data_IF_554317793800
#
_entry.id   IF_554317793800
#
_cell.length_a   1.000
_cell.length_b   1.000
_cell.length_c   1.000
_cell.angle_alpha   90.00
_cell.angle_beta   90.00
_cell.angle_gamma   90.00
#
_symmetry.space_group_name_H-M   'P 1'
#
loop_
_entity.id
_entity.type
_entity.pdbx_description
1 polymer ?
#
# COMPACT_ATOMS: atom_id res chain seq x y z
N UNK A 1 -45.06 -33.26 -6.89
CA UNK A 1 -44.18 -32.26 -6.18
C UNK A 1 -44.18 -32.15 -4.74
N UNK A 2 -43.81 -32.94 -3.89
CA UNK A 2 -43.36 -32.88 -2.40
C UNK A 2 -42.35 -32.11 -1.72
N UNK A 3 -43.01 -31.14 -1.40
CA UNK A 3 -41.86 -29.84 -0.62
C UNK A 3 -41.33 -30.63 0.85
N UNK A 4 -40.37 -30.99 1.32
CA UNK A 4 -40.18 -31.56 2.81
C UNK A 4 -39.12 -29.97 3.45
N UNK A 5 -39.67 -29.73 4.21
CA UNK A 5 -39.49 -28.62 5.20
C UNK A 5 -38.66 -29.12 6.07
N UNK A 6 -37.41 -29.03 5.82
CA UNK A 6 -36.67 -29.09 6.73
C UNK A 6 -36.31 -28.03 8.20
N UNK A 7 -36.92 -28.02 9.14
CA UNK A 7 -36.69 -27.20 10.28
C UNK A 7 -35.02 -27.32 10.33
N UNK A 8 -34.55 -26.34 10.35
CA UNK A 8 -33.78 -25.96 10.46
C UNK A 8 -33.37 -25.74 11.97
N UNK A 9 -32.86 -27.31 12.51
CA UNK A 9 -31.91 -27.24 13.90
C UNK A 9 -31.14 -26.24 14.22
N UNK A 10 -31.50 -25.80 15.02
CA UNK A 10 -30.46 -24.38 16.01
C UNK A 10 -28.98 -24.76 15.95
N UNK A 11 -28.16 -24.65 14.70
CA UNK A 11 -27.16 -24.61 15.25
C UNK A 11 -26.57 -24.33 16.09
N UNK A 12 -25.84 -24.28 17.71
CA UNK A 12 -24.68 -23.76 18.64
C UNK A 12 -23.64 -24.09 18.51
N UNK A 13 -22.94 -23.29 18.15
CA UNK A 13 -21.72 -24.08 17.59
C UNK A 13 -21.46 -24.19 19.27
N UNK A 14 -20.54 -25.50 19.23
CA UNK A 14 -19.82 -25.75 20.65
C UNK A 14 -18.55 -24.81 20.70
N UNK A 15 -18.39 -23.67 20.88
CA UNK A 15 -17.10 -23.37 21.22
C UNK A 15 -15.89 -23.40 22.12
N UNK A 16 -16.26 -24.77 23.21
CA UNK A 16 -15.32 -24.99 24.06
C UNK A 16 -14.74 -25.91 23.19
N UNK A 17 -15.07 -26.65 22.17
CA UNK A 17 -14.45 -28.22 21.81
C UNK A 17 -14.06 -27.26 20.29
N UNK A 18 -13.62 -26.33 19.69
CA UNK A 18 -12.99 -25.66 18.40
C UNK A 18 -12.00 -26.39 17.84
N UNK A 19 -11.49 -27.02 17.47
CA UNK A 19 -9.94 -27.23 17.24
C UNK A 19 -9.08 -25.88 16.53
N UNK A 20 -9.09 -24.77 17.27
CA UNK A 20 -8.64 -23.95 17.32
C UNK A 20 -6.93 -23.67 17.00
N UNK A 21 -6.08 -25.15 17.78
CA UNK A 21 -4.94 -24.93 17.56
C UNK A 21 -4.44 -26.01 16.39
N UNK A 22 -5.27 -26.73 16.00
CA UNK A 22 -5.44 -27.63 14.62
C UNK A 22 -5.44 -26.82 13.37
N UNK A 23 -6.38 -25.90 13.46
CA UNK A 23 -6.72 -24.69 12.58
C UNK A 23 -5.88 -24.01 11.86
N UNK A 24 -5.42 -22.96 13.32
CA UNK A 24 -4.13 -21.88 13.30
C UNK A 24 -3.19 -22.85 12.50
N UNK A 25 -2.58 -24.24 12.90
CA UNK A 25 -1.64 -24.72 12.70
C UNK A 25 -1.40 -25.22 11.43
N UNK A 26 -2.34 -25.65 10.76
CA UNK A 26 -2.80 -26.15 9.42
C UNK A 26 -2.96 -24.79 8.43
N UNK A 27 -2.89 -23.41 8.99
CA UNK A 27 -2.74 -22.01 7.99
C UNK A 27 -1.03 -22.17 6.96
N UNK A 28 -1.15 -21.90 6.31
CA UNK A 28 -0.24 -21.71 5.78
C UNK A 28 0.78 -20.14 6.70
N UNK A 29 2.17 -20.34 7.07
CA UNK A 29 2.53 -19.01 7.02
C UNK A 29 2.65 -18.57 5.96
N UNK A 30 2.29 -17.17 6.97
CA UNK A 30 1.79 -15.97 6.00
C UNK A 30 3.32 -15.66 5.75
N UNK A 31 3.59 -16.19 4.37
CA UNK A 31 4.87 -15.39 4.23
C UNK A 31 5.03 -14.02 4.23
N UNK A 32 5.64 -13.03 5.13
CA UNK A 32 6.32 -11.96 5.13
C UNK A 32 6.59 -12.13 3.69
N UNK A 33 5.70 -10.63 2.66
CA UNK A 33 6.49 -10.53 1.70
C UNK A 33 7.21 -9.51 1.86
N UNK A 34 8.61 -9.96 2.03
CA UNK A 34 9.46 -8.80 1.56
C UNK A 34 9.09 -8.14 0.81
N UNK A 35 8.63 -7.25 0.66
CA UNK A 35 8.51 -5.89 -0.02
C UNK A 35 9.71 -5.58 -0.23
N UNK A 36 10.20 -6.26 -1.93
CA UNK A 36 11.43 -6.28 -2.57
C UNK A 36 11.37 -4.83 -3.11
N UNK A 37 11.30 -3.96 -2.17
CA UNK A 37 11.95 -2.45 -2.59
C UNK A 37 12.69 -2.28 -3.57
N UNK A 38 12.09 -2.72 -5.21
CA UNK A 38 13.12 -2.87 -6.22
C UNK A 38 14.02 -1.79 -5.91
N UNK A 39 15.86 -2.32 -6.08
CA UNK A 39 16.99 -0.83 -6.76
C UNK A 39 16.51 0.33 -7.21
N UNK A 40 15.70 0.21 -8.66
CA UNK A 40 15.40 1.19 -9.08
C UNK A 40 14.45 2.57 -8.24
N UNK A 41 14.05 1.83 -7.28
CA UNK A 41 13.41 3.22 -6.00
C UNK A 41 14.44 3.80 -5.57
N UNK A 42 15.44 3.24 -5.50
CA UNK A 42 16.63 3.86 -4.41
C UNK A 42 17.17 4.44 -5.28
N UNK A 43 17.91 4.54 -6.17
CA UNK A 43 18.73 5.08 -6.91
C UNK A 43 17.42 6.34 -7.51
N UNK A 44 16.34 6.50 -7.96
CA UNK A 44 15.23 7.45 -8.43
C UNK A 44 15.66 8.34 -7.17
N UNK A 45 15.51 8.29 -5.87
CA UNK A 45 15.39 8.94 -4.41
C UNK A 45 16.79 9.64 -4.42
N UNK A 46 17.85 8.72 -4.69
CA UNK A 46 18.86 8.87 -4.46
C UNK A 46 19.53 10.11 -5.83
N UNK A 47 18.95 10.15 -7.22
CA UNK A 47 18.48 11.18 -7.97
C UNK A 47 17.98 12.47 -7.74
N UNK A 48 16.71 12.31 -7.00
CA UNK A 48 15.99 13.33 -6.74
C UNK A 48 16.52 14.18 -5.87
N UNK A 49 17.04 13.41 -4.58
CA UNK A 49 17.58 13.99 -3.73
C UNK A 49 18.88 14.85 -4.04
N UNK A 50 19.87 14.54 -4.95
CA UNK A 50 20.87 15.58 -5.58
C UNK A 50 20.43 16.57 -6.48
N UNK A 51 19.44 16.32 -7.19
CA UNK A 51 18.78 17.34 -7.89
C UNK A 51 18.31 18.16 -6.86
N UNK A 52 17.58 18.09 -5.94
CA UNK A 52 16.84 18.72 -4.95
C UNK A 52 18.02 19.38 -3.74
N UNK A 53 19.20 19.09 -3.76
CA UNK A 53 20.19 19.12 -2.49
C UNK A 53 19.46 18.71 -0.65
N UNK A 54 18.77 17.50 -1.21
CA UNK A 54 18.45 17.18 -0.16
C UNK A 54 18.66 15.53 0.76
N UNK A 55 17.91 15.40 1.91
CA UNK A 55 18.71 13.94 2.21
C UNK A 55 17.85 13.01 1.52
N UNK A 56 18.33 11.47 1.41
CA UNK A 56 17.79 10.42 0.76
C UNK A 56 16.52 10.03 1.21
N UNK A 57 16.42 10.41 3.18
CA UNK A 57 14.88 9.94 3.42
C UNK A 57 14.09 11.12 2.87
N UNK A 58 14.51 12.49 2.87
CA UNK A 58 13.59 13.28 2.64
C UNK A 58 12.38 12.84 1.45
N UNK A 59 14.12 12.45 0.27
CA UNK A 59 13.16 11.84 -0.93
C UNK A 59 12.49 11.02 -1.05
N UNK A 60 12.71 9.88 -0.46
CA UNK A 60 12.05 8.52 0.18
C UNK A 60 10.62 9.00 0.57
N UNK A 61 10.79 9.88 1.27
CA UNK A 61 9.20 10.13 2.16
C UNK A 61 8.57 11.22 1.40
N UNK A 62 8.83 11.79 -0.05
CA UNK A 62 7.98 12.27 -1.27
C UNK A 62 7.32 10.78 -1.98
N UNK A 63 8.60 10.06 -2.45
CA UNK A 63 8.09 9.15 -3.46
C UNK A 63 6.86 8.30 -2.39
N UNK A 64 6.97 7.69 -1.17
CA UNK A 64 5.57 7.52 -0.50
C UNK A 64 4.63 7.89 -0.02
N UNK A 65 4.87 9.32 -0.50
CA UNK A 65 3.25 9.91 -0.40
C UNK A 65 3.31 10.29 1.30
N UNK A 66 4.39 10.83 2.17
CA UNK A 66 4.46 10.50 3.55
C UNK A 66 5.10 11.99 3.72
N UNK A 67 4.94 12.74 2.69
CA UNK A 67 5.65 14.65 2.49
C UNK A 67 5.18 15.24 1.03
N UNK A 68 4.98 15.85 1.00
CA UNK A 68 4.97 16.84 -0.28
C UNK A 68 6.59 17.71 -0.54
N UNK A 69 7.26 17.83 -2.01
CA UNK A 69 7.83 19.00 -1.83
C UNK A 69 7.66 19.97 -1.87
N UNK A 70 8.30 21.18 -1.92
CA UNK A 70 7.76 22.69 -2.00
C UNK A 70 7.75 22.94 -3.86
N UNK A 71 7.38 24.39 -3.97
CA UNK A 71 7.22 24.75 -5.16
C UNK A 71 8.05 24.42 -5.90
N UNK A 72 9.52 24.85 -6.28
CA UNK A 72 10.27 25.21 -6.29
C UNK A 72 11.36 23.29 -6.66
N UNK A 73 10.98 22.52 -5.58
CA UNK A 73 11.68 21.50 -5.41
C UNK A 73 10.63 20.35 -6.76
N UNK A 74 9.29 20.58 -6.77
CA UNK A 74 8.72 20.20 -7.49
C UNK A 74 8.96 20.11 -9.07
N UNK A 75 9.44 21.38 -9.57
CA UNK A 75 9.70 21.79 -10.79
C UNK A 75 11.22 21.51 -10.88
N UNK A 76 12.15 21.31 -10.02
CA UNK A 76 13.33 20.43 -10.36
C UNK A 76 13.04 19.03 -10.66
N UNK A 77 12.31 18.19 -10.17
CA UNK A 77 11.58 17.01 -9.74
C UNK A 77 11.22 16.84 -11.38
N UNK A 78 10.40 17.05 -11.83
CA UNK A 78 9.51 17.37 -13.10
C UNK A 78 10.56 17.67 -14.45
N UNK A 79 11.40 18.41 -14.15
CA UNK A 79 12.24 18.80 -15.08
C UNK A 79 13.61 17.03 -15.17
N UNK A 80 14.21 16.82 -13.60
CA UNK A 80 14.64 15.48 -13.76
C UNK A 80 13.69 14.37 -14.49
N UNK A 81 12.68 14.03 -14.23
CA UNK A 81 11.74 13.18 -14.87
C UNK A 81 11.05 13.60 -15.74
N UNK A 82 11.57 14.67 -17.09
CA UNK A 82 10.97 15.20 -18.15
C UNK A 82 9.25 14.91 -18.08
N UNK A 83 8.97 15.40 -16.61
CA UNK A 83 7.06 15.18 -17.07
C UNK A 83 6.61 16.47 -16.55
N UNK A 84 5.55 16.79 -16.82
CA UNK A 84 4.92 18.25 -16.32
C UNK A 84 4.48 17.90 -14.53
N UNK A 85 4.76 19.39 -13.86
CA UNK A 85 4.64 18.95 -12.60
C UNK A 85 2.86 18.94 -12.39
N UNK A 86 2.04 19.30 -13.09
CA UNK A 86 0.63 18.66 -12.73
C UNK A 86 0.88 17.30 -12.88
N UNK A 87 1.45 16.44 -14.06
CA UNK A 87 0.71 15.07 -13.76
C UNK A 87 1.64 13.98 -12.71
N UNK A 88 2.86 14.96 -11.89
CA UNK A 88 3.46 14.15 -11.02
C UNK A 88 2.86 14.56 -9.68
N UNK A 89 2.29 16.11 -9.63
CA UNK A 89 1.80 16.38 -8.21
C UNK A 89 0.48 16.61 -8.55
N UNK A 90 -0.61 15.64 -9.04
CA UNK A 90 -2.15 15.97 -9.19
C UNK A 90 -3.40 16.65 -7.83
N UNK A 91 -3.34 17.79 -8.14
CA UNK A 91 -4.43 18.53 -6.91
C UNK A 91 -5.20 17.31 -6.91
N UNK A 92 -5.96 16.55 -5.63
CA UNK A 92 -6.64 15.90 -5.47
C UNK A 92 -8.33 16.75 -5.62
N UNK A 93 -8.48 16.19 -7.03
CA UNK A 93 -9.90 16.79 -7.37
C UNK A 93 -11.13 15.89 -6.48
N UNK A 94 -11.63 16.81 -5.30
CA UNK A 94 -12.90 16.36 -4.66
C UNK A 94 -13.59 15.19 -5.40
N UNK A 95 -13.72 14.03 -5.01
CA UNK A 95 -14.55 12.97 -5.63
C UNK A 95 -15.51 13.69 -5.00
N UNK A 96 -16.61 14.13 -5.81
CA UNK A 96 -18.07 14.20 -5.58
C UNK A 96 -18.43 12.89 -5.31
N UNK A 97 -18.77 12.52 -4.21
CA UNK A 97 -19.49 11.79 -3.55
C UNK A 97 -20.81 11.08 -3.97
#
# INVERSE_FOLDING_TARGET
>A
MTKINQTNKQFTPNVKKLPLKEYYNSLPFAKKHVVVISKPREELALAIANACGKSLMTAKRWIYGYSKPCPAEKEKIAELLSSSVDNLFPQNKEVEA
#
